data_IF_341319275885
#
_entry.id   IF_341319275885
#
_cell.length_a   1.000
_cell.length_b   1.000
_cell.length_c   1.000
_cell.angle_alpha   90.00
_cell.angle_beta   90.00
_cell.angle_gamma   90.00
#
_symmetry.space_group_name_H-M   'P 1'
#
loop_
_entity.id
_entity.type
_entity.pdbx_description
1 polymer ?
#
# COMPACT_ATOMS: atom_id res chain seq x y z
N UNK A 1 -5.95 25.74 -32.24
CA UNK A 1 -6.18 25.36 -31.59
C UNK A 1 -5.99 23.80 -31.47
N UNK A 2 -5.26 23.06 -31.00
CA UNK A 2 -5.25 21.32 -30.74
C UNK A 2 -5.89 21.19 -29.65
N UNK A 3 -6.66 19.90 -29.54
CA UNK A 3 -7.48 19.50 -28.49
C UNK A 3 -7.20 17.83 -29.14
N UNK A 4 -6.31 17.62 -28.21
CA UNK A 4 -5.79 16.15 -27.74
C UNK A 4 -7.05 15.62 -26.47
N UNK A 5 -7.54 14.75 -27.41
CA UNK A 5 -8.30 14.03 -26.63
C UNK A 5 -7.87 12.88 -26.34
N UNK A 6 -7.18 12.28 -25.11
CA UNK A 6 -6.85 11.13 -24.77
C UNK A 6 -7.84 9.94 -24.31
N UNK A 7 -8.46 9.55 -24.98
CA UNK A 7 -9.29 8.69 -24.50
C UNK A 7 -8.89 6.83 -25.46
N UNK A 8 -8.55 6.06 -24.39
CA UNK A 8 -8.18 4.91 -25.34
C UNK A 8 -10.08 4.29 -25.57
N UNK A 9 -10.08 3.88 -26.66
CA UNK A 9 -11.53 3.78 -26.85
C UNK A 9 -11.15 1.82 -26.85
N UNK A 10 -11.42 1.20 -25.95
CA UNK A 10 -11.83 -0.11 -25.33
C UNK A 10 -12.86 -0.13 -25.18
N UNK A 11 -13.70 -1.67 -25.35
CA UNK A 11 -14.62 -2.08 -25.46
C UNK A 11 -14.92 -2.90 -24.35
N UNK A 12 -15.53 -3.17 -23.24
CA UNK A 12 -15.67 -4.47 -21.99
C UNK A 12 -15.12 -5.85 -22.15
N UNK A 13 -15.80 -5.94 -23.61
CA UNK A 13 -15.06 -7.10 -23.93
C UNK A 13 -13.76 -7.59 -24.42
N UNK A 14 -13.10 -6.31 -24.85
CA UNK A 14 -11.94 -6.12 -24.83
C UNK A 14 -10.93 -6.02 -23.99
N UNK A 15 -11.23 -5.87 -22.54
CA UNK A 15 -10.59 -5.91 -21.37
C UNK A 15 -9.34 -6.20 -20.96
N UNK A 16 -9.71 -7.83 -21.01
CA UNK A 16 -8.72 -8.48 -20.84
C UNK A 16 -8.53 -8.90 -19.66
N UNK A 17 -7.75 -9.87 -19.19
CA UNK A 17 -7.38 -9.80 -17.89
C UNK A 17 -6.47 -8.57 -17.62
N UNK A 18 -6.21 -8.54 -15.99
CA UNK A 18 -4.95 -7.91 -15.36
C UNK A 18 -3.92 -8.17 -15.70
N UNK A 19 -3.06 -10.20 -16.03
CA UNK A 19 -2.18 -10.21 -16.17
C UNK A 19 -1.75 -10.11 -17.57
N UNK A 20 -2.55 -10.23 -18.71
CA UNK A 20 -2.23 -9.50 -19.72
C UNK A 20 -2.13 -8.17 -19.90
N UNK A 21 -2.63 -7.30 -19.12
CA UNK A 21 -2.14 -5.82 -18.70
C UNK A 21 -0.64 -5.47 -18.33
N UNK A 22 0.03 -6.22 -17.24
CA UNK A 22 1.09 -5.98 -16.94
C UNK A 22 1.92 -5.14 -17.12
N UNK A 23 2.39 -4.64 -18.40
CA UNK A 23 2.88 -3.90 -18.90
C UNK A 23 2.40 -2.57 -18.84
N UNK A 24 1.32 -1.98 -18.17
CA UNK A 24 0.96 -1.27 -18.38
C UNK A 24 0.32 -0.83 -17.27
N UNK A 25 1.51 0.10 -16.27
CA UNK A 25 0.68 0.47 -15.21
C UNK A 25 -0.29 1.61 -14.50
N UNK A 26 -0.60 2.23 -15.80
CA UNK A 26 -2.20 2.50 -15.33
C UNK A 26 -3.24 1.68 -14.90
N UNK A 27 -2.90 0.60 -15.69
CA UNK A 27 -4.11 -0.10 -15.44
C UNK A 27 -3.92 -0.89 -14.37
N UNK A 28 -2.80 -1.38 -13.89
CA UNK A 28 -2.09 -2.62 -13.08
C UNK A 28 -2.32 -1.22 -11.51
N UNK A 29 -1.99 -0.26 -11.67
CA UNK A 29 -2.51 0.31 -10.19
C UNK A 29 -3.46 0.32 -10.14
N UNK A 30 -4.86 0.64 -10.68
CA UNK A 30 -6.44 0.60 -10.75
C UNK A 30 -6.52 -0.45 -10.33
N UNK A 31 -5.82 -1.46 -10.14
CA UNK A 31 -5.94 -2.99 -9.94
C UNK A 31 -5.57 -3.45 -9.06
N UNK A 32 -4.74 -2.50 -8.12
CA UNK A 32 -4.32 -2.30 -6.81
C UNK A 32 -5.36 -2.82 -5.85
N UNK A 33 -5.03 -3.69 -4.68
CA UNK A 33 -6.34 -3.74 -4.19
C UNK A 33 -7.66 -4.51 -4.46
N UNK A 34 -8.07 -5.05 -5.86
CA UNK A 34 -8.67 -5.45 -6.57
C UNK A 34 -9.09 -6.56 -6.49
N UNK A 35 -8.94 -7.09 -4.70
CA UNK A 35 -9.56 -8.27 -5.14
C UNK A 35 -10.85 -8.99 -4.31
N UNK A 36 -11.73 -9.45 -5.03
CA UNK A 36 -13.47 -9.40 -4.59
C UNK A 36 -13.45 -10.08 -3.09
N UNK A 37 -12.37 -10.82 -2.33
CA UNK A 37 -12.36 -10.89 -1.07
C UNK A 37 -11.35 -9.83 -0.11
N UNK A 38 -11.31 -9.10 -0.65
CA UNK A 38 -11.04 -7.85 0.35
C UNK A 38 -11.88 -7.19 1.33
N UNK A 39 -11.60 -7.39 2.47
CA UNK A 39 -12.60 -6.65 3.57
C UNK A 39 -11.65 -5.62 4.36
N UNK A 40 -12.13 -4.69 3.68
CA UNK A 40 -11.70 -3.52 4.04
C UNK A 40 -12.22 -2.55 5.49
N UNK A 41 -11.70 -2.94 6.87
CA UNK A 41 -12.61 -2.28 7.58
C UNK A 41 -13.17 -1.11 7.81
N UNK A 42 -12.61 -0.21 7.07
CA UNK A 42 -13.06 1.43 7.07
C UNK A 42 -14.69 1.47 6.39
N UNK A 43 -14.75 0.75 5.58
CA UNK A 43 -15.57 0.66 4.30
C UNK A 43 -17.07 -0.21 5.40
N UNK A 44 -18.20 1.00 5.37
CA UNK A 44 -19.07 0.16 6.58
C UNK A 44 -20.56 -0.45 5.57
N UNK A 45 -20.30 -0.37 4.64
CA UNK A 45 -21.12 -1.21 3.12
C UNK A 45 -20.27 -2.52 2.68
N UNK A 46 -20.72 -3.51 3.65
CA UNK A 46 -20.56 -4.73 2.92
C UNK A 46 -21.15 -5.00 1.63
N UNK A 47 -20.25 -5.96 0.95
CA UNK A 47 -20.94 -6.09 -0.76
C UNK A 47 -22.49 -6.06 -0.79
N UNK A 48 -23.11 -5.28 -1.07
CA UNK A 48 -24.68 -5.82 -2.12
C UNK A 48 -23.93 -5.86 -3.33
N UNK A 49 -24.76 -7.00 -3.95
CA UNK A 49 -24.74 -7.36 -5.13
C UNK A 49 -25.61 -6.36 -6.14
N UNK A 50 -25.84 -5.58 -5.63
CA UNK A 50 -26.82 -4.77 -6.29
C UNK A 50 -26.34 -3.28 -5.99
N UNK A 51 -25.63 -2.86 -6.58
CA UNK A 51 -25.05 -1.70 -6.74
C UNK A 51 -24.83 -1.01 -7.65
N UNK A 52 -25.54 -0.04 -8.21
CA UNK A 52 -25.45 0.82 -9.96
C UNK A 52 -23.82 1.50 -10.26
N UNK A 53 -23.44 1.06 -11.56
CA UNK A 53 -21.99 1.09 -12.08
C UNK A 53 -21.28 2.46 -12.05
N UNK A 54 -21.78 3.31 -11.35
CA UNK A 54 -21.49 4.48 -10.66
C UNK A 54 -21.04 4.72 -9.35
N UNK A 55 -21.07 3.90 -8.30
CA UNK A 55 -20.51 3.46 -7.45
C UNK A 55 -19.31 2.49 -7.09
N UNK A 56 -18.08 2.32 -6.29
CA UNK A 56 -17.06 1.91 -6.39
C UNK A 56 -17.09 0.68 -5.82
N UNK A 57 -16.82 -0.46 -6.08
CA UNK A 57 -17.71 -2.09 -6.06
C UNK A 57 -16.91 -1.93 -4.52
N UNK A 58 -17.89 -2.86 -3.79
CA UNK A 58 -17.47 -2.39 -2.35
C UNK A 58 -16.36 -3.45 -1.82
N UNK A 59 -15.69 -4.19 -2.92
CA UNK A 59 -13.92 -4.78 -2.55
C UNK A 59 -13.17 -3.96 -3.08
N UNK A 60 -13.43 -2.88 -3.45
CA UNK A 60 -12.56 -2.21 -3.78
C UNK A 60 -12.44 -0.75 -3.39
N UNK A 61 -13.12 -0.54 -2.25
CA UNK A 61 -13.55 0.91 -2.00
C UNK A 61 -12.49 1.03 -0.36
N UNK A 62 -12.59 2.21 -0.18
CA UNK A 62 -11.81 2.85 1.15
C UNK A 62 -12.62 3.90 1.31
N UNK A 63 -12.11 4.24 2.50
CA UNK A 63 -12.79 5.53 3.32
C UNK A 63 -11.74 6.65 2.87
N UNK A 64 -11.80 8.14 2.35
CA UNK A 64 -11.20 9.20 2.13
C UNK A 64 -11.49 9.66 3.54
N UNK A 65 -10.54 10.19 4.18
CA UNK A 65 -11.25 10.68 5.61
C UNK A 65 -11.23 11.83 5.79
N UNK A 66 -10.23 12.86 4.81
CA UNK A 66 -10.77 13.96 4.66
C UNK A 66 -11.90 14.71 4.83
N UNK A 67 -12.90 13.74 4.14
CA UNK A 67 -14.27 14.17 3.62
C UNK A 67 -14.94 13.25 4.05
N UNK A 68 -14.44 12.03 4.41
CA UNK A 68 -15.43 10.90 5.13
C UNK A 68 -16.55 10.38 4.16
N UNK A 69 -15.91 10.34 2.92
CA UNK A 69 -16.49 9.86 1.59
C UNK A 69 -15.76 8.65 1.58
N UNK A 70 -17.31 7.77 0.89
CA UNK A 70 -16.33 6.14 0.22
C UNK A 70 -16.00 6.16 -1.23
N UNK A 71 -14.92 5.48 -1.81
CA UNK A 71 -14.27 5.93 -3.06
C UNK A 71 -13.80 5.01 -3.14
N UNK A 72 -13.36 4.60 -4.68
CA UNK A 72 -12.05 3.18 -4.70
C UNK A 72 -10.68 3.78 -4.04
N UNK A 73 -10.49 3.21 -4.20
CA UNK A 73 -8.69 3.04 -3.58
C UNK A 73 -7.66 3.64 -4.25
N UNK A 74 -7.93 3.63 -5.30
CA UNK A 74 -6.90 4.60 -6.65
C UNK A 74 -7.42 5.89 -6.47
N UNK A 75 -9.08 6.37 -6.54
CA UNK A 75 -9.39 7.84 -6.49
C UNK A 75 -8.95 8.59 -5.00
N UNK A 76 -9.00 7.60 -4.24
CA UNK A 76 -9.07 7.98 -2.97
C UNK A 76 -7.27 8.57 -2.76
N UNK A 77 -6.23 7.72 -3.40
CA UNK A 77 -4.90 7.67 -3.74
C UNK A 77 -4.74 8.81 -4.23
N UNK A 78 -5.26 8.93 -5.47
CA UNK A 78 -5.43 10.51 -6.04
C UNK A 78 -5.32 11.53 -5.38
N UNK A 79 -6.50 11.76 -4.91
CA UNK A 79 -6.85 12.37 -3.79
C UNK A 79 -5.48 13.07 -2.63
N UNK A 80 -4.85 12.26 -1.75
CA UNK A 80 -3.41 12.10 -1.08
C UNK A 80 -2.79 12.36 -1.73
N UNK A 81 -2.62 11.93 -3.14
CA UNK A 81 -1.17 12.17 -3.79
C UNK A 81 -1.68 14.11 -4.25
N UNK A 82 -2.28 14.26 -4.32
CA UNK A 82 -2.63 16.20 -4.39
C UNK A 82 -2.49 16.68 -3.53
N UNK A 83 -2.52 16.16 -2.22
CA UNK A 83 -2.22 17.14 -1.04
C UNK A 83 -0.71 16.25 -0.54
N UNK A 84 -0.19 15.62 -0.92
CA UNK A 84 1.39 15.17 -0.53
C UNK A 84 1.27 14.20 0.49
N UNK A 85 0.37 13.87 1.15
CA UNK A 85 -0.25 12.95 2.02
C UNK A 85 0.45 11.27 2.28
N UNK A 86 1.97 10.89 2.71
CA UNK A 86 1.62 9.98 2.89
C UNK A 86 1.23 8.57 3.05
N UNK A 87 0.62 8.25 2.28
CA UNK A 87 -0.46 6.61 2.76
C UNK A 87 0.56 5.54 3.49
N UNK A 88 -0.49 4.71 4.74
CA UNK A 88 -0.21 3.28 5.31
C UNK A 88 -1.13 2.77 4.88
N UNK A 89 -0.74 1.29 5.29
CA UNK A 89 -1.76 -0.21 5.39
C UNK A 89 -1.72 -0.36 7.02
N UNK A 90 -2.60 -0.76 7.32
CA UNK A 90 -3.29 -1.66 8.62
C UNK A 90 -3.46 -2.97 8.14
N UNK A 91 -2.80 -3.92 8.64
CA UNK A 91 -2.97 -5.24 8.33
C UNK A 91 -2.75 -6.30 9.25
N UNK A 92 -3.48 -8.06 9.00
CA UNK A 92 -3.25 -8.71 10.48
C UNK A 92 -2.34 -9.59 10.00
N UNK A 93 -2.02 -10.65 10.46
CA UNK A 93 -1.30 -11.57 10.01
C UNK A 93 -0.96 -12.33 8.98
N UNK A 94 0.28 -12.39 8.48
CA UNK A 94 0.52 -13.39 6.94
C UNK A 94 0.12 -12.19 6.10
N UNK A 95 0.29 -11.20 6.18
CA UNK A 95 0.29 -9.93 5.12
C UNK A 95 1.09 -10.71 3.78
N UNK A 96 0.55 -10.49 2.78
CA UNK A 96 1.42 -10.96 1.32
C UNK A 96 1.11 -12.31 1.54
N UNK A 97 0.44 -13.46 2.18
CA UNK A 97 0.36 -14.49 1.62
C UNK A 97 -0.37 -14.65 0.57
N UNK A 98 0.48 -15.80 -0.54
CA UNK A 98 -0.51 -16.31 -1.89
C UNK A 98 0.56 -16.40 -2.92
N UNK A 99 0.49 -16.77 -4.57
CA UNK A 99 1.36 -16.69 -5.24
C UNK A 99 2.15 -15.48 -5.36
N UNK A 100 3.27 -15.00 -5.19
CA UNK A 100 4.55 -14.09 -5.81
C UNK A 100 3.49 -13.67 -7.50
N UNK A 101 3.59 -12.21 -7.49
CA UNK A 101 3.20 -11.74 -8.76
C UNK A 101 3.72 -10.16 -8.45
N UNK A 102 4.33 -9.81 -10.19
CA UNK A 102 5.30 -8.80 -10.10
C UNK A 102 4.81 -7.21 -9.58
N UNK A 103 3.56 -7.12 -9.65
CA UNK A 103 2.68 -5.85 -9.06
C UNK A 103 1.98 -5.70 -7.10
N UNK A 104 2.40 -6.74 -6.86
CA UNK A 104 2.24 -6.77 -5.44
C UNK A 104 2.81 -5.91 -4.48
N UNK A 105 4.11 -5.03 -4.32
CA UNK A 105 4.53 -4.49 -3.96
C UNK A 105 4.14 -2.99 -5.06
N UNK A 106 4.53 -2.82 -6.18
CA UNK A 106 5.19 -2.04 -7.27
C UNK A 106 3.61 -1.30 -7.21
N UNK A 107 2.42 -1.80 -6.76
CA UNK A 107 0.94 -1.66 -7.00
C UNK A 107 0.75 -0.37 -5.72
N UNK A 108 1.20 -0.77 -4.61
CA UNK A 108 1.08 -0.22 -3.56
C UNK A 108 1.99 1.08 -3.13
N UNK A 109 3.35 1.17 -4.02
CA UNK A 109 4.71 1.79 -4.18
C UNK A 109 3.43 3.14 -4.97
N UNK A 110 2.69 2.61 -5.77
CA UNK A 110 2.31 3.80 -6.82
C UNK A 110 1.05 4.50 -6.73
N UNK A 111 0.39 3.57 -5.13
CA UNK A 111 -0.78 4.55 -5.26
C UNK A 111 -0.24 5.64 -3.92
N UNK A 112 0.77 5.81 -3.21
CA UNK A 112 1.81 6.49 -2.60
C UNK A 112 1.95 5.99 -1.40
N UNK A 113 1.95 4.57 -1.08
CA UNK A 113 1.96 3.94 0.20
C UNK A 113 3.51 3.65 0.54
N UNK A 114 3.24 4.15 1.83
CA UNK A 114 5.16 4.09 2.26
C UNK A 114 5.75 3.33 3.55
N UNK A 115 4.85 2.53 3.83
CA UNK A 115 5.17 1.75 5.37
C UNK A 115 3.90 0.87 5.26
N UNK A 116 3.78 -0.08 5.56
CA UNK A 116 3.01 -1.47 5.73
C UNK A 116 3.02 -1.73 6.85
N UNK A 117 2.35 -1.90 7.90
CA UNK A 117 2.06 -2.11 9.59
C UNK A 117 1.20 -2.95 9.83
N UNK A 118 1.88 -4.35 9.99
CA UNK A 118 0.89 -6.21 10.54
C UNK A 118 1.58 -6.58 11.32
N UNK A 119 0.61 -7.25 11.44
CA UNK A 119 0.99 -8.51 12.77
C UNK A 119 2.25 -9.75 12.18
N UNK A 120 1.97 -10.03 11.13
CA UNK A 120 3.52 -10.44 10.48
C UNK A 120 3.00 -10.74 8.95
N UNK A 121 4.39 -10.88 8.55
CA UNK A 121 4.43 -10.83 6.77
C UNK A 121 4.98 -12.05 6.12
N UNK A 122 3.81 -12.49 5.10
CA UNK A 122 4.68 -13.48 4.30
C UNK A 122 6.50 -13.24 3.89
N UNK A 123 7.42 -14.04 4.05
CA UNK A 123 8.66 -13.73 3.74
C UNK A 123 8.69 -13.13 2.38
N UNK A 124 8.93 -13.28 1.52
CA UNK A 124 8.74 -12.84 0.07
C UNK A 124 8.32 -11.67 -0.19
N UNK A 125 7.17 -11.74 0.14
CA UNK A 125 6.49 -10.45 -0.29
C UNK A 125 7.01 -9.26 0.79
N UNK A 126 7.62 -9.62 2.16
CA UNK A 126 8.24 -8.89 2.88
C UNK A 126 9.60 -7.74 2.03
N UNK A 127 10.27 -8.86 1.53
CA UNK A 127 11.67 -8.47 0.54
C UNK A 127 10.87 -7.80 -0.88
N UNK A 128 9.68 -7.75 -1.50
CA UNK A 128 9.72 -7.44 -2.15
C UNK A 128 9.07 -6.24 -1.71
N UNK A 129 8.14 -5.32 -0.64
CA UNK A 129 8.18 -4.76 -0.22
C UNK A 129 9.59 -3.72 0.16
N UNK A 130 10.70 -4.16 0.30
CA UNK A 130 11.77 -3.27 0.80
C UNK A 130 12.46 -3.26 -1.06
N UNK A 131 12.20 -4.16 -1.56
CA UNK A 131 12.66 -3.62 -3.23
C UNK A 131 11.96 -2.79 -3.81
N UNK A 132 10.77 -2.23 -3.38
CA UNK A 132 9.99 -1.22 -3.77
C UNK A 132 10.47 -0.26 -2.30
N UNK A 133 11.15 0.07 -1.39
CA UNK A 133 11.18 1.22 -1.14
C UNK A 133 9.95 1.08 0.01
N UNK A 134 9.06 0.27 0.20
CA UNK A 134 7.96 0.70 1.46
C UNK A 134 8.37 -0.38 2.87
N UNK A 135 8.64 0.39 3.69
CA UNK A 135 9.03 0.46 4.85
C UNK A 135 8.05 -0.79 5.35
N UNK A 136 8.47 -2.51 6.01
CA UNK A 136 7.32 -3.67 6.93
C UNK A 136 7.59 -2.94 8.08
N UNK A 137 6.41 -2.65 8.89
CA UNK A 137 6.49 -2.67 10.44
C UNK A 137 5.58 -4.09 10.62
N UNK A 138 6.04 -4.55 11.59
CA UNK A 138 5.48 -5.99 12.43
C UNK A 138 5.64 -5.07 13.87
N UNK A 139 4.07 -5.38 14.26
CA UNK A 139 3.83 -5.14 15.56
C UNK A 139 4.69 -5.74 17.01
N UNK A 140 5.10 -5.21 18.10
CA UNK A 140 5.85 -6.67 18.82
C UNK A 140 4.53 -7.79 19.20
N UNK A 141 4.79 -8.80 19.63
CA UNK A 141 4.15 -9.69 20.29
C UNK A 141 3.52 -9.24 21.03
N UNK A 142 2.29 -9.71 21.40
CA UNK A 142 0.92 -9.12 21.88
C UNK A 142 0.32 -8.22 21.06
N UNK A 143 0.85 -7.64 20.57
CA UNK A 143 0.30 -6.04 20.17
C UNK A 143 -0.36 -6.05 18.40
N UNK A 144 -1.58 -5.72 18.40
CA UNK A 144 -2.50 -5.99 17.65
C UNK A 144 -2.79 -4.72 17.17
N UNK A 145 -3.49 -4.42 15.77
CA UNK A 145 -4.71 -3.19 15.43
C UNK A 145 -5.79 -3.10 17.14
N UNK A 146 -6.07 -4.16 17.73
CA UNK A 146 -7.39 -4.06 18.35
C UNK A 146 -6.36 -3.90 19.97
N UNK A 147 -5.84 -4.84 20.45
CA UNK A 147 -5.05 -4.52 21.60
C UNK A 147 -4.12 -2.79 21.73
N UNK A 148 -4.25 -2.12 20.69
CA UNK A 148 -3.91 -0.79 20.68
C UNK A 148 -5.05 0.22 20.54
N UNK A 149 -6.25 -0.18 20.10
CA UNK A 149 -7.17 0.59 19.59
C UNK A 149 -6.79 1.36 18.49
N UNK A 150 -6.13 0.85 17.33
CA UNK A 150 -6.06 1.89 16.35
C UNK A 150 -7.54 1.67 15.58
N UNK A 151 -7.99 2.52 14.92
CA UNK A 151 -9.41 2.58 14.35
C UNK A 151 -8.62 2.20 12.64
N UNK A 152 -7.65 2.87 12.08
CA UNK A 152 -7.04 3.36 10.88
C UNK A 152 -7.78 4.58 10.51
N UNK A 153 -8.10 5.39 11.47
CA UNK A 153 -8.68 7.15 11.07
C UNK A 153 -8.15 7.89 11.49
N UNK A 154 -7.04 7.74 12.90
CA UNK A 154 -6.12 8.44 13.52
C UNK A 154 -4.33 8.95 12.06
N UNK A 155 -4.15 9.70 12.36
CA UNK A 155 -2.89 10.18 11.16
C UNK A 155 -1.58 9.89 12.17
N UNK A 156 -0.43 8.96 11.36
CA UNK A 156 0.26 7.96 11.70
C UNK A 156 1.60 9.15 11.39
N UNK A 157 2.63 9.15 12.48
CA UNK A 157 3.34 9.88 12.46
C UNK A 157 4.73 8.68 12.13
N UNK A 158 5.89 8.21 11.82
CA UNK A 158 6.61 6.87 11.85
C UNK A 158 8.00 8.06 12.08
N UNK A 159 8.62 7.61 12.67
CA UNK A 159 10.18 8.01 13.23
C UNK A 159 10.66 6.79 13.08
N UNK A 160 11.79 6.25 11.69
CA UNK A 160 12.43 5.09 11.82
C UNK A 160 14.04 5.41 11.14
N UNK A 161 15.38 5.23 12.20
CA UNK A 161 16.35 5.36 11.28
C UNK A 161 17.06 4.00 11.13
N UNK A 162 16.86 4.13 9.68
CA UNK A 162 17.70 3.33 8.41
C UNK A 162 19.31 2.47 8.67
N UNK A 163 20.42 3.93 9.69
CA UNK A 163 21.33 3.58 10.03
C UNK A 163 21.47 3.07 11.57
N UNK A 164 20.29 3.06 12.29
CA UNK A 164 19.88 2.60 13.66
C UNK A 164 20.23 0.87 13.25
N UNK A 165 21.07 0.26 14.25
CA UNK A 165 21.04 -1.54 14.29
C UNK A 165 19.73 -1.67 14.83
N UNK A 166 19.05 -0.95 15.82
CA UNK A 166 17.61 -1.16 16.42
C UNK A 166 16.45 -1.84 15.78
N UNK A 167 16.67 -1.91 14.42
CA UNK A 167 15.33 -2.06 13.46
C UNK A 167 13.97 -2.04 14.33
N UNK A 168 13.84 -0.71 15.11
CA UNK A 168 13.17 -0.01 15.85
C UNK A 168 12.45 1.35 15.64
N UNK A 169 10.97 0.85 14.81
CA UNK A 169 10.54 2.32 14.61
C UNK A 169 9.03 2.83 15.61
N UNK A 170 9.63 4.32 15.77
CA UNK A 170 8.50 4.48 16.91
C UNK A 170 7.29 5.24 15.90
N UNK A 171 6.50 5.43 16.29
CA UNK A 171 4.78 5.58 15.93
C UNK A 171 4.21 6.15 16.69
N UNK A 172 3.98 7.46 16.36
CA UNK A 172 3.28 8.58 17.06
C UNK A 172 1.87 9.06 16.49
N UNK A 173 0.43 9.13 17.06
CA UNK A 173 -0.76 9.10 16.67
C UNK A 173 -0.94 10.85 16.82
N UNK A 174 -2.25 11.33 16.07
CA UNK A 174 -2.46 12.43 16.29
C UNK A 174 -3.18 12.88 17.73
N UNK A 175 -3.66 11.75 18.16
CA UNK A 175 -4.10 11.67 19.49
C UNK A 175 -3.34 11.67 20.98
N UNK A 176 -1.70 11.58 20.76
CA UNK A 176 -0.58 11.50 21.76
C UNK A 176 -0.16 10.21 21.90
N UNK A 177 -0.89 9.09 21.79
CA UNK A 177 -0.65 7.88 21.26
C UNK A 177 0.53 7.67 20.84
N UNK A 178 1.89 7.12 21.84
CA UNK A 178 2.86 6.55 21.10
C UNK A 178 3.17 4.78 21.44
N UNK A 179 3.54 4.28 20.34
CA UNK A 179 3.86 2.70 20.49
C UNK A 179 5.54 2.37 19.54
N UNK A 180 5.68 1.55 19.93
CA UNK A 180 7.07 1.21 19.05
C UNK A 180 7.05 -0.21 18.09
N UNK A 181 7.11 -0.55 16.77
CA UNK A 181 7.43 -1.22 15.94
C UNK A 181 8.61 -2.13 15.55
N UNK A 182 8.32 -2.98 14.97
CA UNK A 182 9.70 -3.58 14.42
C UNK A 182 9.89 -3.23 13.04
N UNK A 183 10.89 -2.95 12.60
CA UNK A 183 11.10 -2.51 11.52
C UNK A 183 11.65 -3.95 10.52
N UNK A 184 10.93 -4.61 10.20
CA UNK A 184 11.29 -5.87 9.28
C UNK A 184 12.46 -5.56 8.31
N UNK A 185 13.47 -5.24 8.14
CA UNK A 185 14.66 -5.43 7.35
C UNK A 185 15.42 -6.68 8.21
N UNK A 186 15.67 -7.33 7.74
CA UNK A 186 16.32 -8.51 8.35
C UNK A 186 17.88 -8.84 7.66
N UNK A 187 18.17 -8.03 6.53
CA UNK A 187 19.57 -8.20 6.19
C UNK A 187 19.81 -6.78 6.07
N UNK A 188 21.64 -6.74 5.80
CA UNK A 188 22.04 -5.57 5.15
C UNK A 188 21.79 -5.03 3.56
N UNK A 189 21.92 -5.72 2.89
CA UNK A 189 21.72 -5.66 1.55
C UNK A 189 20.06 -5.29 1.56
N UNK A 190 19.26 -5.28 2.17
CA UNK A 190 17.63 -5.00 2.10
C UNK A 190 17.82 -3.59 3.21
N UNK A 191 18.93 -3.45 4.09
CA UNK A 191 18.95 -1.87 4.51
C UNK A 191 19.67 -1.00 3.34
N UNK A 192 20.46 -0.97 2.57
CA UNK A 192 21.36 -0.47 1.43
C UNK A 192 20.20 -0.52 0.29
N UNK A 193 19.23 -1.22 0.07
CA UNK A 193 17.72 -1.05 -0.81
C UNK A 193 17.15 -0.34 -0.72
N UNK A 194 16.90 0.25 1.16
CA UNK A 194 15.80 0.82 1.56
C UNK A 194 16.90 2.19 1.50
N UNK A 195 17.87 2.80 1.80
CA UNK A 195 18.42 3.91 1.74
C UNK A 195 18.93 4.03 0.54
N UNK A 196 18.71 3.32 -0.92
CA UNK A 196 18.79 3.35 -2.10
C UNK A 196 17.51 3.90 -3.02
N UNK A 197 16.21 3.79 -2.10
CA UNK A 197 14.98 4.48 -2.24
C UNK A 197 14.52 3.33 -3.31
N UNK A 198 14.98 1.90 -2.66
CA UNK A 198 14.83 0.38 -3.92
C UNK A 198 16.24 -0.34 -4.44
N UNK A 199 15.57 -1.48 -4.83
CA UNK A 199 16.48 -2.40 -5.23
C UNK A 199 16.56 -1.88 -6.98
N UNK A 200 15.58 -1.26 -7.53
CA UNK A 200 16.16 -0.74 -8.83
C UNK A 200 17.30 0.65 -9.06
N UNK A 201 16.50 1.33 -7.58
CA UNK A 201 17.32 2.71 -8.07
C UNK A 201 19.24 2.00 -7.49
N UNK A 202 19.14 1.58 -6.54
CA UNK A 202 20.65 0.77 -5.98
C UNK A 202 21.21 0.12 -6.83
N UNK A 203 20.68 -0.90 -7.71
CA UNK A 203 21.23 -1.95 -9.14
C UNK A 203 21.68 -0.70 -10.42
N UNK A 204 20.82 0.29 -10.33
CA UNK A 204 20.73 1.31 -11.07
C UNK A 204 22.26 2.21 -10.98
N UNK A 205 22.49 2.65 -9.67
CA UNK A 205 23.37 3.26 -9.42
C UNK A 205 24.60 2.61 -8.87
N UNK A 206 24.91 1.39 -8.90
CA UNK A 206 25.52 0.35 -9.08
C UNK A 206 26.29 0.56 -10.55
N UNK A 207 25.67 0.24 -11.43
CA UNK A 207 25.78 0.31 -12.85
C UNK A 207 26.13 1.41 -13.42
N UNK A 208 26.08 2.48 -12.47
CA UNK A 208 26.93 3.62 -13.46
C UNK A 208 27.75 4.41 -12.76
N UNK A 209 28.57 3.58 -11.77
CA UNK A 209 29.91 3.93 -10.84
C UNK A 209 30.63 2.58 -11.54
#
# INVERSE_FOLDING_TARGET
MIFIVLFIRITPRDYNSYGSRRGNDAVMVRGTFNHHRLNNKLVTKRASPLVPSSSPSPATATLYLSTNTEMDIFDASEHYRTTKTPLIVLAGKNYGCGPTRDWVAKGPWMLGIRAILAESFEPQHRSNLIGMSILPLQFKDGDTCASLNLTGREIYSIEYNTDDNKNLANVKLDNGKTFSMIARIDTEIERLYMLHGGLLPYVLRQALN
#
